data_IF_615698315278
#
_entry.id   IF_615698315278
#
_cell.length_a   1.000
_cell.length_b   1.000
_cell.length_c   1.000
_cell.angle_alpha   90.00
_cell.angle_beta   90.00
_cell.angle_gamma   90.00
#
_symmetry.space_group_name_H-M   'P 1'
#
loop_
_entity.id
_entity.type
_entity.pdbx_description
1 polymer ?
#
# COMPACT_ATOMS: atom_id res chain seq x y z
N UNK A 1 12.34 -16.82 -9.00
CA UNK A 1 12.25 -18.20 -9.27
C UNK A 1 12.23 -18.46 -7.62
N UNK A 2 11.16 -19.53 -7.06
CA UNK A 2 11.32 -19.97 -5.84
C UNK A 2 11.85 -21.39 -5.65
N UNK A 3 12.25 -22.33 -4.59
CA UNK A 3 11.63 -23.46 -3.94
C UNK A 3 10.80 -23.71 -3.40
N UNK A 4 10.02 -25.02 -3.46
CA UNK A 4 8.63 -25.47 -2.57
C UNK A 4 9.41 -26.33 -2.19
N UNK A 5 8.83 -26.24 -0.33
CA UNK A 5 9.32 -26.80 0.41
C UNK A 5 7.48 -27.36 0.99
N UNK A 6 7.56 -28.29 1.45
CA UNK A 6 6.20 -28.85 2.74
C UNK A 6 6.84 -28.63 4.01
N UNK A 7 6.19 -28.28 4.99
CA UNK A 7 6.22 -28.47 6.42
C UNK A 7 4.48 -28.34 7.35
N UNK A 8 4.67 -29.40 7.62
CA UNK A 8 3.14 -29.92 8.57
C UNK A 8 2.19 -29.93 7.12
N UNK A 9 1.63 -28.95 7.60
CA UNK A 9 0.23 -28.63 6.50
C UNK A 9 0.21 -27.40 5.67
N UNK A 10 1.60 -26.78 5.66
CA UNK A 10 1.82 -25.51 5.13
C UNK A 10 2.78 -25.64 4.09
N UNK A 11 2.42 -24.68 3.00
CA UNK A 11 3.31 -25.17 1.60
C UNK A 11 4.19 -23.60 2.01
N UNK A 12 5.34 -23.76 1.35
CA UNK A 12 6.58 -22.90 1.83
C UNK A 12 7.30 -22.57 0.64
N UNK A 13 7.53 -21.17 0.08
CA UNK A 13 8.05 -20.98 -1.25
C UNK A 13 8.97 -20.26 -0.74
N UNK A 14 10.06 -20.28 -0.71
CA UNK A 14 11.63 -19.57 -0.61
C UNK A 14 12.44 -19.49 -2.01
N UNK A 15 12.62 -18.06 -1.89
CA UNK A 15 13.21 -17.01 -2.89
C UNK A 15 14.66 -17.84 -3.40
N UNK A 16 15.08 -18.13 -4.12
CA UNK A 16 16.11 -19.06 -4.41
C UNK A 16 17.49 -18.41 -3.80
N UNK A 17 17.53 -16.94 -3.66
CA UNK A 17 18.78 -16.24 -3.22
C UNK A 17 18.46 -15.87 -1.86
N UNK A 18 17.98 -16.23 -1.03
CA UNK A 18 17.77 -16.35 0.15
C UNK A 18 18.13 -17.57 1.25
N UNK A 19 19.43 -16.46 1.98
CA UNK A 19 19.44 -17.97 3.20
C UNK A 19 18.15 -18.32 3.78
N UNK A 20 18.18 -19.73 4.42
CA UNK A 20 17.10 -19.68 4.92
C UNK A 20 17.06 -19.45 6.30
N UNK A 21 16.09 -17.98 6.08
CA UNK A 21 15.84 -17.77 7.55
C UNK A 21 14.74 -18.46 8.55
N UNK A 22 14.94 -18.48 9.70
CA UNK A 22 13.66 -19.23 10.81
C UNK A 22 12.86 -18.29 10.76
N UNK A 23 11.88 -18.61 10.21
CA UNK A 23 10.29 -17.36 10.66
C UNK A 23 10.00 -18.10 11.90
N UNK A 24 9.17 -17.18 12.90
CA UNK A 24 8.76 -17.16 13.86
C UNK A 24 7.43 -18.08 13.71
N UNK A 25 7.29 -18.85 15.08
CA UNK A 25 6.39 -20.26 15.20
C UNK A 25 4.68 -19.81 14.77
N UNK A 26 4.66 -18.45 14.88
CA UNK A 26 3.38 -17.81 15.21
C UNK A 26 3.20 -17.58 13.32
N UNK A 27 3.61 -17.63 12.60
CA UNK A 27 4.00 -17.28 10.86
C UNK A 27 3.70 -18.30 10.15
N UNK A 28 3.75 -19.63 10.73
CA UNK A 28 3.76 -21.05 10.62
C UNK A 28 2.31 -21.45 11.29
N UNK A 29 1.34 -20.80 12.49
CA UNK A 29 0.51 -21.39 12.88
C UNK A 29 -1.19 -20.91 12.02
N UNK A 30 -1.37 -22.07 11.52
CA UNK A 30 -2.65 -21.48 10.93
C UNK A 30 -2.68 -21.12 9.79
N UNK A 31 -1.59 -21.01 8.55
CA UNK A 31 -1.10 -20.55 7.56
C UNK A 31 -0.85 -21.70 6.61
N UNK A 32 -1.89 -21.34 5.54
CA UNK A 32 -1.76 -22.30 4.12
C UNK A 32 -0.68 -21.76 2.98
N UNK A 33 -0.29 -21.13 3.18
CA UNK A 33 0.82 -21.05 2.46
C UNK A 33 1.72 -19.88 2.65
N UNK A 34 3.29 -19.44 2.90
CA UNK A 34 3.90 -19.00 3.23
C UNK A 34 5.24 -18.55 2.18
N UNK A 35 5.02 -17.16 1.70
CA UNK A 35 6.27 -16.80 0.38
C UNK A 35 7.33 -15.65 1.01
N UNK A 36 8.86 -16.18 1.64
CA UNK A 36 9.46 -15.87 1.17
C UNK A 36 9.94 -14.83 0.38
N UNK A 37 10.34 -13.24 0.09
CA UNK A 37 10.68 -13.01 -1.08
C UNK A 37 11.64 -11.97 -1.28
N UNK A 38 11.59 -11.58 -0.02
CA UNK A 38 13.13 -10.90 0.62
C UNK A 38 13.55 -11.22 1.89
N UNK A 39 14.75 -10.45 2.69
CA UNK A 39 15.39 -10.51 3.53
C UNK A 39 14.65 -9.92 4.90
N UNK A 40 14.25 -10.29 6.16
CA UNK A 40 13.49 -10.34 7.38
C UNK A 40 13.88 -10.03 8.16
N UNK A 41 14.55 -8.22 7.63
CA UNK A 41 15.07 -7.55 8.67
C UNK A 41 13.90 -6.79 9.56
N UNK A 42 13.79 -7.83 10.50
CA UNK A 42 12.91 -7.28 11.85
C UNK A 42 11.49 -7.22 11.19
N UNK A 43 10.05 -8.19 11.33
CA UNK A 43 9.01 -8.11 11.58
C UNK A 43 8.50 -7.12 13.01
N UNK A 44 9.84 -7.23 14.38
CA UNK A 44 9.55 -6.41 15.24
C UNK A 44 9.43 -4.79 14.74
N UNK A 45 8.26 -4.07 15.42
CA UNK A 45 8.26 -3.05 15.72
C UNK A 45 6.98 -2.61 14.47
N UNK A 46 6.29 -3.49 13.78
CA UNK A 46 5.80 -2.94 12.16
C UNK A 46 4.59 -2.69 12.78
N UNK A 47 3.49 -2.12 12.16
CA UNK A 47 2.55 -1.20 12.21
C UNK A 47 1.81 -2.43 10.97
N UNK A 48 0.44 -2.32 11.52
CA UNK A 48 -0.82 -3.54 11.27
C UNK A 48 -1.69 -2.65 10.06
N UNK A 49 -1.64 -2.68 8.99
CA UNK A 49 -3.08 -1.50 8.13
C UNK A 49 -3.87 -3.13 8.05
N UNK A 50 -5.26 -2.86 8.57
CA UNK A 50 -6.21 -3.81 7.76
C UNK A 50 -7.12 -3.53 6.84
N UNK A 51 -7.00 -4.09 5.66
CA UNK A 51 -8.30 -4.17 4.70
C UNK A 51 -9.57 -4.95 4.37
N UNK A 52 -10.55 -4.19 4.51
CA UNK A 52 -11.41 -5.18 4.60
C UNK A 52 -12.74 -4.79 3.59
N UNK A 53 -13.59 -5.04 2.92
CA UNK A 53 -14.73 -4.72 1.70
C UNK A 53 -14.12 -3.87 0.60
N UNK A 54 -12.77 -3.99 0.51
CA UNK A 54 -12.44 -3.59 -1.06
C UNK A 54 -13.83 -3.59 -2.52
N UNK A 55 -13.57 -2.31 -2.85
CA UNK A 55 -14.41 -2.66 -4.64
C UNK A 55 -13.35 -2.84 -5.60
N UNK A 56 -11.62 -2.99 -5.14
CA UNK A 56 -11.20 -3.58 -6.08
C UNK A 56 -10.31 -4.99 -5.28
N UNK A 57 -10.09 -5.81 -5.59
CA UNK A 57 -8.81 -7.02 -5.32
C UNK A 57 -7.62 -6.56 -5.34
N UNK A 58 -6.94 -6.83 -4.42
CA UNK A 58 -5.41 -6.65 -4.31
C UNK A 58 -4.80 -7.61 -5.13
N UNK A 59 -3.83 -7.35 -5.85
CA UNK A 59 -2.75 -7.95 -6.32
C UNK A 59 -1.29 -7.62 -6.14
N UNK A 60 -0.68 -8.85 -6.74
CA UNK A 60 0.94 -8.62 -6.76
C UNK A 60 1.64 -8.64 -8.16
N UNK A 61 2.32 -7.60 -8.10
CA UNK A 61 3.30 -7.45 -9.51
C UNK A 61 4.77 -8.36 -8.84
N UNK A 62 5.27 -8.61 -10.17
CA UNK A 62 7.16 -8.77 -10.35
C UNK A 62 7.47 -7.31 -11.18
N UNK A 63 8.59 -6.84 -10.66
CA UNK A 63 9.53 -6.01 -11.77
C UNK A 63 10.38 -6.33 -12.33
N UNK A 64 10.97 -6.16 -13.24
CA UNK A 64 12.25 -6.10 -13.91
C UNK A 64 13.39 -6.73 -13.37
N UNK A 65 13.61 -6.72 -12.16
CA UNK A 65 15.04 -7.24 -11.62
C UNK A 65 14.09 -8.24 -10.39
N UNK A 66 12.57 -8.80 -10.12
CA UNK A 66 12.00 -10.03 -10.20
C UNK A 66 11.71 -9.75 -8.64
N UNK A 67 11.30 -8.83 -8.01
CA UNK A 67 11.18 -7.92 -6.67
C UNK A 67 9.63 -7.76 -6.70
N UNK A 68 8.83 -8.46 -5.38
CA UNK A 68 7.51 -8.33 -5.66
C UNK A 68 6.67 -7.25 -5.12
N UNK A 69 5.92 -6.56 -5.57
CA UNK A 69 4.87 -5.25 -5.31
C UNK A 69 3.66 -5.39 -5.27
N UNK A 70 3.29 -4.55 -3.95
CA UNK A 70 1.37 -4.63 -3.99
C UNK A 70 0.41 -3.97 -5.23
N UNK A 71 0.01 -4.02 -5.64
CA UNK A 71 -1.10 -3.32 -6.62
C UNK A 71 -2.34 -3.92 -6.69
N UNK A 72 -3.61 -2.69 -6.52
CA UNK A 72 -4.81 -2.56 -6.55
C UNK A 72 -5.37 -2.94 -7.88
N UNK A 73 -4.34 -3.01 -8.63
CA UNK A 73 -4.95 -3.56 -10.49
C UNK A 73 -3.70 -4.34 -11.14
N UNK A 74 -4.14 -4.99 -12.35
CA UNK A 74 -3.16 -5.81 -13.16
C UNK A 74 -2.00 -5.06 -13.45
N UNK A 75 -1.10 -6.00 -13.60
CA UNK A 75 0.72 -5.68 -13.94
C UNK A 75 0.71 -4.20 -14.29
N UNK A 76 -0.01 -3.03 -14.25
CA UNK A 76 0.42 -1.38 -13.54
C UNK A 76 -0.69 -0.14 -13.51
N UNK A 77 -1.35 -0.75 -12.61
CA UNK A 77 -2.04 0.28 -12.27
C UNK A 77 -1.58 0.56 -11.09
N UNK A 78 -1.64 1.93 -10.01
CA UNK A 78 -0.70 2.34 -8.86
C UNK A 78 -0.36 1.15 -8.05
N UNK A 79 1.10 1.05 -8.38
CA UNK A 79 2.44 0.25 -7.80
C UNK A 79 2.79 0.97 -6.30
N UNK A 80 2.35 -0.04 -5.05
CA UNK A 80 2.78 0.16 -4.00
C UNK A 80 4.39 0.13 -4.29
N UNK A 81 5.09 0.75 -4.54
CA UNK A 81 6.87 0.81 -4.47
C UNK A 81 7.57 0.36 -3.25
N UNK A 82 6.93 -0.35 -2.59
CA UNK A 82 7.75 -0.76 -1.31
C UNK A 82 7.81 -2.44 -1.64
N UNK A 83 8.59 -3.11 -1.66
CA UNK A 83 8.86 -4.26 -1.94
C UNK A 83 8.56 -5.38 -0.91
N UNK A 84 7.48 -6.59 -1.09
CA UNK A 84 7.04 -7.05 -0.50
C UNK A 84 8.00 -8.47 0.08
N UNK A 85 8.45 -8.01 1.48
CA UNK A 85 9.59 -9.48 2.34
C UNK A 85 8.73 -10.88 2.06
N UNK A 86 7.58 -10.36 2.85
CA UNK A 86 6.49 -12.36 3.31
C UNK A 86 5.48 -11.95 2.72
N UNK A 87 4.58 -13.11 2.11
CA UNK A 87 3.59 -13.20 2.26
C UNK A 87 2.99 -14.64 2.80
N UNK A 88 1.80 -14.29 3.86
CA UNK A 88 1.37 -15.29 4.74
C UNK A 88 -0.51 -15.29 4.30
N UNK A 89 -0.60 -16.65 3.93
CA UNK A 89 -1.61 -16.56 3.05
C UNK A 89 -2.74 -17.57 4.46
N UNK A 90 -3.64 -16.98 5.04
CA UNK A 90 -4.32 -17.84 5.92
C UNK A 90 -5.86 -18.45 5.45
N UNK A 91 -6.49 -18.68 6.57
CA UNK A 91 -8.00 -19.31 6.38
C UNK A 91 -9.02 -17.76 5.64
N UNK A 92 -8.97 -17.33 6.60
CA UNK A 92 -10.03 -16.10 5.88
C UNK A 92 -9.02 -14.53 5.62
N UNK A 93 -7.53 -14.58 5.56
CA UNK A 93 -6.91 -13.44 4.93
C UNK A 93 -5.60 -13.57 5.24
N UNK A 94 -5.03 -12.83 4.09
CA UNK A 94 -3.62 -12.59 3.31
C UNK A 94 -2.63 -11.29 4.32
N UNK A 95 -1.52 -11.69 4.81
CA UNK A 95 -1.00 -11.00 5.71
C UNK A 95 0.54 -10.81 4.40
N UNK A 96 0.77 -9.72 4.06
CA UNK A 96 1.94 -8.96 3.43
C UNK A 96 2.86 -8.22 4.18
N UNK A 97 3.61 -8.45 4.65
CA UNK A 97 4.99 -8.01 4.87
C UNK A 97 6.10 -7.03 4.39
N UNK A 98 5.76 -5.84 4.23
CA UNK A 98 7.01 -4.95 3.56
C UNK A 98 7.12 -4.19 4.41
N UNK A 99 8.69 -3.65 4.04
CA UNK A 99 9.81 -2.83 4.86
C UNK A 99 9.31 -1.80 6.45
N UNK A 100 8.57 -2.97 7.69
CA UNK A 100 8.35 -2.11 8.67
C UNK A 100 6.97 -1.43 8.49
N UNK A 101 6.08 -2.43 7.60
CA UNK A 101 4.58 -1.93 7.83
C UNK A 101 4.33 -3.94 7.08
N UNK A 102 3.04 -4.02 7.99
CA UNK A 102 2.08 -5.36 7.43
C UNK A 102 0.97 -4.61 7.32
N UNK A 103 0.37 -5.51 6.41
CA UNK A 103 -1.20 -5.38 5.87
C UNK A 103 -1.53 -6.42 5.91
N UNK A 104 -2.59 -6.63 6.65
CA UNK A 104 -3.79 -7.63 6.52
C UNK A 104 -4.82 -7.29 5.68
N UNK A 105 -5.05 -8.06 4.47
CA UNK A 105 -6.41 -8.34 3.55
C UNK A 105 -7.10 -9.38 4.21
N UNK A 106 -8.39 -9.12 3.98
CA UNK A 106 -9.39 -10.02 4.00
C UNK A 106 -9.21 -10.67 2.72
N UNK A 107 -9.57 -11.87 2.69
CA UNK A 107 -9.72 -12.72 1.21
C UNK A 107 -10.39 -11.94 0.54
N UNK A 108 -11.79 -11.78 0.59
CA UNK A 108 -12.82 -10.70 -0.11
C UNK A 108 -12.04 -9.78 -0.80
N UNK A 109 -11.30 -9.19 -0.38
CA UNK A 109 -10.79 -8.19 -0.87
C UNK A 109 -9.24 -8.03 -1.85
N UNK A 110 -9.18 -9.73 -1.79
CA UNK A 110 -7.75 -10.22 -2.53
C UNK A 110 -8.25 -10.60 -3.66
N UNK A 111 -7.22 -10.51 -4.62
CA UNK A 111 -7.29 -11.45 -6.27
C UNK A 111 -7.02 -12.77 -5.87
N UNK A 112 -7.87 -13.10 -6.52
CA UNK A 112 -7.85 -14.97 -6.13
C UNK A 112 -6.67 -15.74 -6.69
N UNK A 113 -5.59 -15.04 -7.64
CA UNK A 113 -4.46 -15.55 -8.08
C UNK A 113 -3.49 -15.29 -6.92
N UNK A 114 -3.79 -14.97 -5.84
CA UNK A 114 -2.74 -14.50 -4.53
C UNK A 114 -3.61 -15.87 -3.90
N UNK A 115 -4.06 -17.17 -4.24
CA UNK A 115 -4.52 -17.99 -3.08
C UNK A 115 -3.88 -19.24 -4.15
N UNK A 116 -3.10 -18.89 -5.04
CA UNK A 116 -2.52 -20.45 -5.80
C UNK A 116 -1.32 -20.14 -6.09
N UNK A 117 -0.48 -21.28 -5.71
CA UNK A 117 0.52 -21.41 -5.46
C UNK A 117 1.26 -21.24 -6.66
N UNK A 118 1.03 -21.99 -7.68
CA UNK A 118 1.58 -22.25 -9.24
C UNK A 118 1.40 -20.50 -9.77
N UNK A 119 0.81 -19.27 -9.23
CA UNK A 119 0.88 -18.08 -9.19
C UNK A 119 2.60 -17.60 -9.38
N UNK A 120 2.69 -18.13 -8.24
CA UNK A 120 4.16 -17.36 -7.75
C UNK A 120 5.50 -18.38 -8.09
N UNK A 121 5.36 -19.50 -8.47
CA UNK A 121 6.30 -20.51 -9.21
C UNK A 121 6.23 -20.42 -10.89
N UNK A 122 4.86 -20.20 -11.68
CA UNK A 122 4.78 -20.02 -12.77
C UNK A 122 4.04 -18.79 -13.35
N UNK A 123 4.50 -18.10 -14.44
CA UNK A 123 4.37 -16.88 -14.58
C UNK A 123 2.84 -16.76 -15.89
N UNK A 124 2.06 -17.84 -15.33
CA UNK A 124 0.83 -18.23 -16.21
C UNK A 124 -0.34 -18.31 -15.10
N UNK A 125 -1.14 -16.90 -15.17
CA UNK A 125 -2.88 -17.23 -14.54
C UNK A 125 -3.63 -17.57 -15.71
N UNK A 126 -4.45 -18.14 -15.43
CA UNK A 126 -5.66 -18.83 -15.56
C UNK A 126 -6.56 -19.32 -14.71
N UNK A 127 -7.55 -19.03 -13.94
CA UNK A 127 -8.82 -19.04 -13.94
C UNK A 127 -9.81 -17.83 -12.95
N UNK A 128 -10.98 -17.63 -13.35
CA UNK A 128 -11.68 -17.37 -12.37
C UNK A 128 -13.10 -16.25 -12.32
N UNK A 129 -14.18 -16.87 -12.41
CA UNK A 129 -15.28 -17.00 -12.87
C UNK A 129 -15.88 -15.15 -12.71
N UNK A 130 -16.88 -14.41 -13.39
CA UNK A 130 -17.14 -13.38 -13.59
C UNK A 130 -18.53 -12.97 -13.19
N UNK A 131 -18.81 -11.52 -12.80
CA UNK A 131 -19.69 -10.57 -12.47
C UNK A 131 -20.49 -9.50 -13.37
N UNK A 132 -21.63 -9.52 -13.24
CA UNK A 132 -22.38 -9.08 -14.73
C UNK A 132 -21.68 -7.72 -15.37
N UNK A 133 -20.82 -7.97 -16.36
CA UNK A 133 -20.19 -6.71 -17.39
C UNK A 133 -20.79 -6.53 -18.35
N UNK A 134 -20.46 -5.76 -19.25
CA UNK A 134 -20.80 -4.45 -19.83
C UNK A 134 -19.76 -4.50 -21.32
N UNK A 135 -19.99 -4.82 -22.51
CA UNK A 135 -19.15 -4.86 -23.44
C UNK A 135 -19.24 -3.58 -24.25
N UNK A 136 -18.37 -2.30 -24.29
CA UNK A 136 -17.58 -1.19 -25.34
C UNK A 136 -16.69 -1.46 -26.02
N UNK A 137 -16.35 -0.45 -26.41
CA UNK A 137 -15.36 -0.50 -28.22
C UNK A 137 -14.33 0.54 -27.35
N UNK A 138 -12.84 -0.30 -27.37
CA UNK A 138 -11.69 0.28 -27.31
C UNK A 138 -11.42 1.89 -27.42
N UNK A 139 -12.01 2.10 -28.35
CA UNK A 139 -11.84 3.60 -28.75
C UNK A 139 -12.55 4.48 -27.43
N UNK A 140 -13.50 4.42 -26.70
CA UNK A 140 -14.34 4.72 -26.15
C UNK A 140 -13.56 4.76 -25.01
N UNK A 141 -12.72 4.34 -24.78
CA UNK A 141 -11.71 3.50 -23.23
C UNK A 141 -10.74 5.10 -23.23
N UNK A 142 -10.77 5.81 -21.97
CA UNK A 142 -9.66 6.90 -22.01
C UNK A 142 -9.20 6.73 -21.05
N UNK A 143 -7.43 5.98 -21.50
CA UNK A 143 -6.46 5.86 -20.47
C UNK A 143 -5.89 7.27 -19.67
N UNK A 144 -5.47 7.56 -18.73
CA UNK A 144 -4.91 8.16 -17.51
C UNK A 144 -3.47 8.02 -18.57
N UNK A 145 -2.84 7.44 -18.71
CA UNK A 145 -1.52 6.82 -18.65
C UNK A 145 -1.13 6.26 -20.48
N UNK A 146 0.30 7.33 -20.52
CA UNK A 146 0.77 6.19 -22.07
C UNK A 146 1.69 5.64 -21.51
N UNK A 147 1.55 4.16 -22.39
CA UNK A 147 2.71 3.44 -22.51
C UNK A 147 3.83 3.34 -23.51
N UNK A 148 4.65 3.00 -23.43
CA UNK A 148 6.07 3.28 -24.56
C UNK A 148 5.76 2.02 -25.05
N UNK A 149 6.24 1.97 -26.55
CA UNK A 149 6.19 1.04 -27.34
C UNK A 149 7.12 -0.27 -27.05
N UNK A 150 7.82 -0.26 -25.88
CA UNK A 150 8.94 -1.02 -25.48
C UNK A 150 8.59 -1.90 -24.04
N UNK A 151 7.25 -1.48 -24.01
CA UNK A 151 6.19 -1.77 -22.71
C UNK A 151 6.09 -3.10 -22.30
N UNK A 152 7.47 -4.09 -21.90
CA UNK A 152 7.19 -5.32 -21.97
C UNK A 152 6.25 -6.34 -21.63
N UNK A 153 5.04 -5.63 -20.53
CA UNK A 153 4.35 -6.85 -20.02
C UNK A 153 2.91 -6.24 -21.25
N UNK A 154 2.82 -5.21 -21.70
CA UNK A 154 2.24 -4.46 -22.88
C UNK A 154 2.43 -5.71 -23.77
N UNK A 155 3.56 -5.52 -24.19
CA UNK A 155 4.57 -6.20 -25.46
C UNK A 155 3.40 -7.70 -25.34
N UNK A 156 3.70 -8.67 -24.39
CA UNK A 156 3.38 -9.83 -23.58
C UNK A 156 2.30 -10.22 -23.73
N UNK A 157 1.00 -9.11 -23.44
CA UNK A 157 -0.21 -9.04 -23.75
C UNK A 157 -0.64 -9.01 -25.21
N UNK A 158 -0.54 -8.04 -25.87
CA UNK A 158 0.00 -8.14 -27.38
C UNK A 158 -0.20 -9.21 -28.41
N UNK A 159 1.12 -10.38 -27.69
CA UNK A 159 1.78 -11.49 -28.75
C UNK A 159 0.49 -12.45 -27.93
N UNK A 160 0.10 -12.70 -26.77
CA UNK A 160 -1.12 -13.31 -26.18
C UNK A 160 -2.33 -13.50 -27.19
N UNK A 161 -2.78 -12.02 -26.99
CA UNK A 161 -4.28 -11.42 -27.89
C UNK A 161 -4.24 -12.07 -29.34
N UNK A 162 -2.91 -11.76 -29.97
CA UNK A 162 -2.90 -12.51 -31.78
C UNK A 162 -2.80 -13.89 -31.47
N UNK A 163 -1.99 -14.67 -30.71
CA UNK A 163 -1.95 -16.06 -30.36
C UNK A 163 -3.57 -16.97 -30.13
N UNK A 164 -4.08 -16.27 -29.18
CA UNK A 164 -5.18 -16.72 -28.80
C UNK A 164 -6.25 -16.26 -29.27
N UNK A 165 -6.58 -15.04 -29.82
CA UNK A 165 -7.83 -14.48 -30.71
C UNK A 165 -8.77 -13.65 -29.67
N UNK A 166 -8.34 -14.06 -28.69
CA UNK A 166 -9.21 -13.31 -27.15
C UNK A 166 -8.28 -13.23 -26.39
N UNK A 167 -8.48 -12.85 -24.79
CA UNK A 167 -7.70 -12.77 -23.91
C UNK A 167 -8.64 -13.75 -23.47
N UNK A 168 -8.31 -15.22 -22.62
CA UNK A 168 -9.20 -16.07 -22.08
C UNK A 168 -9.39 -14.80 -20.78
N UNK A 169 -10.72 -14.53 -20.69
CA UNK A 169 -11.14 -13.42 -20.21
C UNK A 169 -11.14 -13.84 -18.67
N UNK A 170 -10.28 -12.62 -17.79
CA UNK A 170 -10.49 -12.91 -16.34
C UNK A 170 -10.57 -11.08 -15.89
N UNK A 171 -11.85 -10.77 -15.55
CA UNK A 171 -11.66 -9.52 -14.82
C UNK A 171 -12.06 -8.22 -15.91
N UNK A 172 -13.61 -7.95 -15.68
CA UNK A 172 -13.82 -6.44 -16.75
C UNK A 172 -12.73 -5.17 -16.10
N UNK A 173 -12.38 -4.72 -17.55
CA UNK A 173 -11.86 -3.60 -17.58
C UNK A 173 -12.40 -2.33 -15.97
N UNK A 174 -12.24 -1.94 -15.25
CA UNK A 174 -13.19 -1.02 -14.40
C UNK A 174 -12.73 0.06 -14.93
N UNK A 175 -14.23 1.14 -15.05
CA UNK A 175 -14.17 2.41 -15.41
C UNK A 175 -15.29 3.64 -14.74
N UNK A 176 -14.68 4.46 -14.67
CA UNK A 176 -16.19 5.76 -14.57
C UNK A 176 -16.23 6.17 -15.66
N UNK A 177 -18.02 5.96 -15.84
CA UNK A 177 -18.67 6.23 -17.17
C UNK A 177 -18.43 7.99 -17.22
N UNK A 178 -18.33 8.51 -18.47
CA UNK A 178 -18.44 10.42 -18.48
C UNK A 178 -19.01 10.57 -19.59
N UNK A 179 -19.94 11.52 -19.63
CA UNK A 179 -20.75 12.08 -20.97
C UNK A 179 -21.12 10.72 -21.99
N UNK A 180 -20.00 11.34 -22.75
CA UNK A 180 -19.50 10.04 -23.97
C UNK A 180 -19.07 9.10 -24.16
N UNK A 181 -18.11 9.28 -22.91
CA UNK A 181 -16.65 7.79 -23.04
C UNK A 181 -16.56 7.17 -21.57
N UNK A 182 -15.34 6.53 -21.69
CA UNK A 182 -15.17 5.84 -20.20
C UNK A 182 -13.98 6.49 -19.93
N UNK A 183 -13.64 6.45 -18.50
CA UNK A 183 -12.30 6.49 -18.10
C UNK A 183 -11.67 5.30 -17.35
N UNK A 184 -10.93 5.12 -18.18
CA UNK A 184 -10.25 3.64 -17.19
C UNK A 184 -9.41 4.11 -15.70
N UNK A 185 -10.31 2.98 -14.84
CA UNK A 185 -9.56 3.13 -13.31
C UNK A 185 -9.00 1.56 -12.86
N UNK A 186 -8.56 0.82 -14.05
CA UNK A 186 -8.37 -0.24 -13.87
C UNK A 186 -7.90 -0.79 -15.86
N UNK A 187 -6.86 -1.44 -15.26
CA UNK A 187 -6.65 -2.59 -16.74
C UNK A 187 -5.75 -1.54 -17.98
N UNK A 188 -5.38 -0.47 -17.68
CA UNK A 188 -4.91 0.54 -18.27
C UNK A 188 -3.91 -0.14 -19.85
N UNK A 189 -3.02 -0.65 -19.15
CA UNK A 189 -2.22 -1.61 -20.27
C UNK A 189 -3.11 -2.91 -21.27
N UNK A 190 -3.82 -3.53 -20.44
CA UNK A 190 -4.98 -4.30 -21.53
C UNK A 190 -6.01 -3.30 -22.69
N UNK A 191 -6.08 -2.94 -22.14
CA UNK A 191 -7.09 -1.48 -22.73
C UNK A 191 -6.08 -0.76 -23.93
N UNK A 192 -4.89 -0.71 -23.61
CA UNK A 192 -3.55 -0.28 -24.77
C UNK A 192 -3.57 -1.45 -25.33
N UNK A 193 -2.88 -3.14 -25.01
CA UNK A 193 -2.98 -4.05 -25.69
C UNK A 193 -4.25 -4.03 -26.79
N UNK A 194 -5.19 -3.91 -26.09
CA UNK A 194 -6.85 -4.26 -26.94
C UNK A 194 -6.75 -2.93 -28.62
N UNK A 195 -6.67 -1.69 -28.03
CA UNK A 195 -6.34 -0.81 -29.52
C UNK A 195 -5.47 -1.43 -30.37
N UNK A 196 -3.99 -1.48 -29.24
CA UNK A 196 -3.12 -2.30 -30.39
C UNK A 196 -3.10 -3.00 -31.32
N UNK A 197 -4.10 -4.09 -30.70
CA UNK A 197 -3.85 -5.54 -31.91
C UNK A 197 -5.58 -5.34 -32.72
N UNK A 198 -6.38 -4.08 -32.37
CA UNK A 198 -7.13 -4.12 -33.15
C UNK A 198 -8.82 -5.07 -32.73
N UNK A 199 -9.13 -5.07 -31.53
CA UNK A 199 -10.48 -5.82 -30.86
C UNK A 199 -11.28 -4.59 -31.30
N UNK A 200 -12.67 -4.90 -31.74
CA UNK A 200 -13.89 -4.41 -30.97
C UNK A 200 -14.67 -3.87 -30.17
N UNK A 201 -14.40 -5.02 -29.20
CA UNK A 201 -15.03 -4.33 -27.91
C UNK A 201 -14.62 -5.51 -26.37
N UNK A 202 -14.04 -4.67 -25.39
CA UNK A 202 -13.79 -4.90 -24.39
C UNK A 202 -15.20 -4.92 -23.34
N UNK A 203 -14.82 -6.26 -22.23
CA UNK A 203 -15.37 -5.98 -20.89
C UNK A 203 -15.47 -4.79 -20.02
N UNK A 204 -15.87 -4.30 -19.77
CA UNK A 204 -16.25 -3.13 -18.22
C UNK A 204 -17.13 -3.25 -17.35
N UNK A 205 -16.52 -3.07 -16.39
CA UNK A 205 -17.34 -2.65 -15.32
C UNK A 205 -17.11 -0.75 -14.92
N UNK A 206 -19.09 -0.70 -14.98
CA UNK A 206 -18.76 1.01 -14.55
C UNK A 206 -18.80 1.31 -12.87
N UNK A 207 -18.38 2.17 -12.02
CA UNK A 207 -18.44 2.35 -11.00
C UNK A 207 -18.79 3.85 -10.96
N UNK A 208 -19.67 4.33 -9.71
CA UNK A 208 -20.13 5.37 -9.68
C UNK A 208 -19.57 6.33 -9.91
N UNK A 209 -19.26 8.06 -9.81
CA UNK A 209 -18.64 9.07 -9.92
C UNK A 209 -17.89 9.03 -8.60
N UNK A 210 -18.86 9.06 -7.27
CA UNK A 210 -18.50 8.70 -6.22
C UNK A 210 -17.59 7.48 -5.71
N UNK A 211 -17.62 6.35 -6.48
CA UNK A 211 -16.14 5.59 -5.88
C UNK A 211 -15.26 5.31 -6.66
N UNK A 212 -15.21 6.31 -7.30
CA UNK A 212 -14.01 6.37 -8.37
C UNK A 212 -12.53 6.86 -7.28
N UNK A 213 -12.43 7.33 -6.12
CA UNK A 213 -11.61 7.35 -5.03
C UNK A 213 -10.92 6.04 -4.79
N UNK A 214 -12.17 5.20 -4.53
CA UNK A 214 -11.81 3.83 -3.96
C UNK A 214 -10.42 3.22 -4.88
N UNK A 215 -10.43 3.36 -6.23
CA UNK A 215 -9.82 2.67 -6.82
C UNK A 215 -8.16 3.11 -7.53
N UNK A 216 -8.14 4.00 -6.08
CA UNK A 216 -6.50 4.64 -5.62
C UNK A 216 -5.61 3.43 -4.51
N UNK A 217 -4.36 3.56 -4.89
CA UNK A 217 -4.10 2.60 -3.89
C UNK A 217 -3.99 3.03 -2.45
N UNK A 218 -3.12 4.02 -2.24
CA UNK A 218 -3.13 4.27 -0.82
C UNK A 218 -4.50 4.13 -0.12
N UNK A 219 -5.67 5.13 -0.81
CA UNK A 219 -7.03 4.87 -0.16
C UNK A 219 -7.43 3.02 0.20
N UNK A 220 -6.83 2.62 -0.57
CA UNK A 220 -7.20 0.82 -0.59
C UNK A 220 -6.52 0.64 0.75
N UNK A 221 -5.04 0.79 1.45
CA UNK A 221 -4.43 0.22 2.44
C UNK A 221 -5.23 1.75 4.05
N UNK A 222 -6.12 2.93 3.33
CA UNK A 222 -6.36 3.37 4.47
C UNK A 222 -7.72 4.36 4.40
N UNK A 223 -8.85 4.09 4.85
CA UNK A 223 -10.25 4.62 4.56
C UNK A 223 -9.97 6.20 4.89
N UNK A 224 -8.74 6.31 5.61
CA UNK A 224 -8.14 8.11 5.67
C UNK A 224 -7.81 8.84 4.57
N UNK A 225 -7.25 8.33 3.66
CA UNK A 225 -6.99 8.96 2.66
C UNK A 225 -8.40 9.02 1.32
N UNK A 226 -9.43 8.48 1.72
CA UNK A 226 -10.36 8.78 0.65
C UNK A 226 -10.70 10.12 0.22
N UNK A 227 -10.63 10.22 -1.16
CA UNK A 227 -10.94 11.80 -1.90
C UNK A 227 -9.80 12.78 -2.26
N UNK A 228 -8.30 12.00 -1.26
CA UNK A 228 -6.91 12.95 -1.61
C UNK A 228 -6.11 12.18 -2.99
N UNK A 229 -5.40 13.49 -3.50
CA UNK A 229 -4.13 13.11 -4.17
C UNK A 229 -3.47 12.34 -3.51
N UNK A 230 -2.35 10.88 -4.32
CA UNK A 230 -1.78 10.33 -4.12
C UNK A 230 -0.04 10.75 -4.00
N UNK A 231 0.47 10.62 -3.11
CA UNK A 231 1.85 10.71 -2.77
C UNK A 231 2.61 10.75 -4.13
N UNK A 232 3.63 11.35 -4.76
CA UNK A 232 4.97 10.89 -5.60
C UNK A 232 5.27 9.40 -5.42
N UNK A 233 5.11 8.71 -6.29
CA UNK A 233 5.53 7.10 -5.48
C UNK A 233 6.77 6.92 -6.46
N UNK A 234 7.93 8.05 -6.75
CA UNK A 234 9.21 7.54 -7.43
C UNK A 234 10.45 7.61 -6.13
N UNK A 235 10.04 7.91 -4.90
CA UNK A 235 11.37 8.00 -4.13
C UNK A 235 10.57 6.85 -3.01
N UNK A 236 11.24 5.66 -2.70
CA UNK A 236 11.06 4.83 -2.11
C UNK A 236 11.29 5.27 -0.55
N UNK A 237 12.00 5.64 -0.12
CA UNK A 237 12.83 5.84 1.31
C UNK A 237 11.45 6.75 1.80
N UNK A 238 10.85 8.26 1.22
CA UNK A 238 9.99 9.35 1.40
C UNK A 238 8.78 8.34 1.60
N UNK A 239 8.78 7.61 0.50
CA UNK A 239 7.04 6.97 0.97
C UNK A 239 6.77 5.87 1.88
N UNK A 240 7.99 5.16 2.02
CA UNK A 240 7.76 4.44 3.29
C UNK A 240 7.52 5.31 4.80
N UNK A 241 8.34 6.91 5.03
CA UNK A 241 7.63 7.81 5.64
C UNK A 241 6.70 7.92 5.87
N UNK A 242 6.28 8.59 4.42
CA UNK A 242 4.88 8.76 4.22
C UNK A 242 3.52 7.24 4.78
N UNK A 243 3.94 6.72 4.09
CA UNK A 243 3.06 5.44 5.11
C UNK A 243 3.24 5.43 6.92
N UNK A 244 3.99 5.65 7.39
CA UNK A 244 3.97 5.79 8.60
C UNK A 244 2.98 6.84 9.33
N UNK A 245 3.06 8.02 8.58
CA UNK A 245 1.89 9.44 8.91
C UNK A 245 0.96 8.92 8.62
N UNK A 246 0.61 8.01 7.55
CA UNK A 246 -1.13 7.88 6.80
C UNK A 246 -1.48 7.11 7.89
N UNK A 247 -0.77 6.63 9.04
CA UNK A 247 -1.20 5.83 10.20
C UNK A 247 -1.73 6.93 11.27
N UNK A 248 -1.33 8.02 11.62
CA UNK A 248 -1.55 8.73 12.43
C UNK A 248 -2.43 10.08 11.71
N UNK A 249 -4.02 9.74 12.06
CA UNK A 249 -5.31 10.71 10.58
C UNK A 249 -5.35 12.20 11.20
N UNK A 250 -4.43 12.75 12.22
CA UNK A 250 -4.46 14.37 12.34
C UNK A 250 -3.44 14.72 11.84
N UNK A 251 -2.34 13.77 11.94
CA UNK A 251 -0.61 13.66 11.18
C UNK A 251 -0.62 13.55 9.25
N UNK A 252 -1.84 13.10 9.29
CA UNK A 252 -1.74 12.73 7.65
C UNK A 252 -2.84 14.18 7.36
N UNK A 253 -3.40 15.07 8.09
CA UNK A 253 -4.64 15.57 7.43
C UNK A 253 -3.47 16.61 7.73
N UNK A 254 -2.62 17.43 8.30
CA UNK A 254 -2.02 18.22 8.47
C UNK A 254 -0.99 18.06 7.24
N UNK A 255 -0.24 17.34 7.24
CA UNK A 255 0.89 16.90 6.14
C UNK A 255 0.15 17.32 4.90
N UNK A 256 -0.78 16.63 4.53
CA UNK A 256 -1.48 16.82 3.20
C UNK A 256 -2.26 17.69 3.22
N UNK A 257 -2.81 18.84 4.33
CA UNK A 257 -3.58 20.36 4.17
C UNK A 257 -2.06 21.23 3.75
N UNK A 258 -1.39 20.61 4.08
CA UNK A 258 0.29 21.56 3.90
C UNK A 258 0.37 21.29 2.61
N UNK A 259 0.08 20.66 1.32
CA UNK A 259 0.32 19.88 0.05
C UNK A 259 1.26 20.42 -0.33
N UNK A 260 1.76 21.58 -0.33
CA UNK A 260 2.85 21.85 -1.00
C UNK A 260 3.97 21.64 0.03
N UNK A 261 4.17 20.65 0.93
CA UNK A 261 5.13 20.04 1.54
C UNK A 261 5.31 18.69 1.13
N UNK A 262 4.61 17.90 0.86
CA UNK A 262 4.76 16.50 0.51
C UNK A 262 5.88 16.41 -0.58
N UNK A 263 5.58 17.15 -1.52
CA UNK A 263 6.26 17.21 -3.09
C UNK A 263 7.76 17.37 -2.84
N UNK A 264 7.70 18.83 -1.92
CA UNK A 264 9.11 19.74 -1.74
C UNK A 264 9.65 19.37 -0.22
N UNK A 265 9.23 18.15 0.44
CA UNK A 265 10.12 17.85 1.62
C UNK A 265 11.12 17.15 1.64
N UNK A 266 12.37 17.06 2.09
CA UNK A 266 13.49 15.81 2.30
C UNK A 266 12.78 14.78 3.13
N UNK A 267 12.82 13.79 2.90
CA UNK A 267 12.80 12.18 3.55
C UNK A 267 13.11 12.63 5.04
N UNK A 268 14.38 13.07 5.50
CA UNK A 268 14.59 13.52 6.63
C UNK A 268 14.04 14.20 7.28
N UNK A 269 12.92 15.50 6.86
CA UNK A 269 12.14 15.82 7.31
C UNK A 269 10.41 14.84 7.45
N UNK A 270 10.42 14.07 6.86
CA UNK A 270 8.98 13.38 7.14
C UNK A 270 9.56 12.19 7.73
N UNK A 271 10.64 12.14 8.19
CA UNK A 271 11.12 11.13 9.60
C UNK A 271 11.17 11.93 10.86
N UNK A 272 11.44 13.11 10.71
CA UNK A 272 12.09 13.81 11.97
C UNK A 272 10.34 14.14 12.03
N UNK A 273 9.29 14.52 11.54
CA UNK A 273 7.86 14.45 11.74
C UNK A 273 7.31 13.54 12.46
N UNK A 274 7.38 12.26 11.83
CA UNK A 274 6.81 10.85 12.25
C UNK A 274 7.95 10.46 13.65
N UNK A 275 8.92 10.92 13.72
CA UNK A 275 9.49 10.73 15.25
C UNK A 275 9.02 11.65 16.35
N UNK A 276 9.03 12.93 16.07
CA UNK A 276 8.53 14.08 16.60
C UNK A 276 7.03 13.43 17.12
N UNK A 277 6.10 13.37 16.30
CA UNK A 277 4.77 13.39 16.62
C UNK A 277 4.76 11.90 17.45
N UNK A 278 5.51 10.91 17.60
CA UNK A 278 5.39 9.36 18.23
C UNK A 278 6.34 9.75 19.39
N UNK A 279 6.77 11.31 19.82
CA UNK A 279 7.19 11.49 21.32
C UNK A 279 6.40 12.62 21.84
N UNK A 280 5.41 13.05 21.29
CA UNK A 280 4.90 14.36 21.34
C UNK A 280 4.03 14.58 20.36
N UNK A 281 2.51 13.92 20.09
CA UNK A 281 1.72 14.46 19.00
C UNK A 281 0.81 15.90 19.44
N UNK A 282 0.45 16.58 20.40
CA UNK A 282 0.35 17.49 20.12
C UNK A 282 1.07 18.61 19.89
N UNK A 283 2.41 18.45 20.48
CA UNK A 283 3.05 19.88 20.00
C UNK A 283 3.56 19.08 18.49
N UNK A 284 3.16 18.28 17.93
CA UNK A 284 4.05 18.02 16.07
C UNK A 284 2.81 18.56 16.09
N UNK A 285 1.41 18.31 15.76
CA UNK A 285 0.46 18.83 15.58
C UNK A 285 0.26 20.45 15.12
N UNK A 286 0.31 20.96 16.32
CA UNK A 286 0.56 22.65 16.45
C UNK A 286 2.12 23.29 15.66
N UNK A 287 3.29 22.34 15.49
CA UNK A 287 4.31 23.08 15.09
C UNK A 287 3.69 22.75 13.32
N UNK A 288 3.10 21.81 12.70
CA UNK A 288 3.08 21.24 11.63
C UNK A 288 2.25 21.83 11.11
N UNK A 289 0.82 22.50 12.15
CA UNK A 289 -0.27 23.79 11.49
C UNK A 289 0.10 24.71 11.46
N UNK A 290 1.20 25.05 11.66
CA UNK A 290 1.84 26.81 12.00
C UNK A 290 2.89 26.62 11.07
N UNK A 291 2.93 26.04 9.71
CA UNK A 291 3.85 26.20 8.95
C UNK A 291 3.17 26.70 7.49
N UNK A 292 3.72 27.82 6.99
CA UNK A 292 3.28 28.89 5.96
C UNK A 292 3.72 28.40 5.08
N UNK A 293 2.85 28.39 3.72
CA UNK A 293 3.06 28.31 2.42
C UNK A 293 4.07 27.85 1.89
N UNK A 294 5.07 28.92 2.06
CA UNK A 294 6.41 29.59 1.59
C UNK A 294 7.48 28.92 2.61
N UNK A 295 7.21 27.98 3.72
CA UNK A 295 7.84 27.64 4.66
C UNK A 295 9.53 27.16 4.16
N UNK A 296 10.53 27.29 5.00
CA UNK A 296 12.08 26.72 4.82
C UNK A 296 11.39 25.19 5.15
N UNK A 297 12.41 24.40 5.28
CA UNK A 297 12.26 22.96 5.76
C UNK A 297 13.52 23.08 7.14
N UNK A 298 14.57 23.88 7.23
CA UNK A 298 15.13 24.06 7.98
C UNK A 298 14.48 24.93 8.90
N UNK A 299 13.70 25.90 8.86
CA UNK A 299 13.02 26.92 9.99
C UNK A 299 11.85 25.79 10.83
N UNK A 300 11.31 24.67 9.96
CA UNK A 300 10.82 23.86 10.80
C UNK A 300 10.88 22.90 12.04
N UNK A 301 12.10 22.43 10.61
CA UNK A 301 12.97 21.44 11.66
C UNK A 301 13.35 21.86 13.15
N UNK A 302 13.78 23.39 13.13
CA UNK A 302 14.27 24.09 14.51
C UNK A 302 13.24 24.01 15.09
N UNK A 303 11.95 23.61 14.71
CA UNK A 303 10.54 24.18 15.43
C UNK A 303 10.61 22.71 16.35
N UNK A 304 10.33 21.69 15.63
CA UNK A 304 10.29 20.07 15.77
C UNK A 304 11.44 20.07 16.95
N UNK A 305 12.57 20.42 16.45
CA UNK A 305 13.61 20.07 17.85
C UNK A 305 13.61 20.49 19.39
N UNK A 306 13.14 21.56 19.04
CA UNK A 306 12.47 22.33 20.21
C UNK A 306 11.34 21.33 20.97
N UNK A 307 10.55 20.21 20.23
CA UNK A 307 9.68 19.90 20.56
C UNK A 307 9.94 18.62 22.02
N UNK A 308 9.85 18.57 23.34
CA UNK A 308 10.03 17.86 24.10
C UNK A 308 8.83 16.92 24.43
N UNK A 309 9.35 15.44 25.08
CA UNK A 309 8.95 14.28 24.71
C UNK A 309 7.09 14.52 25.77
N UNK A 310 5.82 14.24 25.57
CA UNK A 310 5.13 14.11 26.00
C UNK A 310 5.00 13.30 27.46
N UNK A 311 5.03 13.75 28.74
CA UNK A 311 5.13 13.32 30.40
C UNK A 311 4.73 11.78 30.37
N UNK A 312 3.39 11.41 29.86
CA UNK A 312 2.63 10.25 29.51
C UNK A 312 3.94 8.90 28.46
N UNK A 313 4.06 9.42 28.10
CA UNK A 313 5.56 8.41 27.00
C UNK A 313 6.56 8.39 28.32
N UNK A 314 6.67 9.16 28.30
CA UNK A 314 8.15 9.45 29.48
C UNK A 314 7.55 8.29 30.59
N UNK A 315 6.55 8.52 31.03
CA UNK A 315 6.07 7.58 32.42
C UNK A 315 6.34 6.07 31.92
N UNK A 316 5.47 5.65 30.82
CA UNK A 316 4.94 4.65 30.01
C UNK A 316 6.19 3.84 29.81
N UNK A 317 7.61 5.10 29.32
CA UNK A 317 8.95 4.12 29.34
C UNK A 317 9.49 3.35 30.99
N UNK A 318 8.59 4.42 31.95
CA UNK A 318 9.31 3.61 33.32
C UNK A 318 8.41 2.97 33.41
N UNK A 319 7.74 2.32 32.83
CA UNK A 319 6.93 0.72 33.26
C UNK A 319 6.18 1.30 33.44
N UNK A 320 5.68 2.83 33.87
CA UNK A 320 4.22 2.84 34.76
C UNK A 320 2.79 2.57 33.91
N UNK A 321 1.85 1.97 34.80
CA UNK A 321 0.74 1.07 34.41
C UNK A 321 -0.21 2.69 33.57
N UNK A 322 -0.83 2.57 32.83
CA UNK A 322 -2.25 3.25 32.02
C UNK A 322 -2.06 3.72 33.31
N UNK A 323 -3.10 3.55 34.18
CA UNK A 323 -4.36 4.47 35.32
C UNK A 323 -3.81 5.07 36.50
N UNK A 324 -2.30 5.05 36.59
CA UNK A 324 -0.84 6.00 36.64
C UNK A 324 -0.98 6.65 36.52
N UNK A 325 -0.45 6.49 35.05
CA UNK A 325 -0.43 8.01 34.00
C UNK A 325 -1.49 8.50 34.04
N UNK A 326 -2.50 8.34 34.29
CA UNK A 326 -3.61 8.95 33.81
C UNK A 326 -3.96 9.68 35.20
N UNK A 327 -3.82 9.37 36.31
CA UNK A 327 -3.76 9.92 37.18
C UNK A 327 -3.16 11.04 37.50
N UNK A 328 -1.83 10.75 37.46
CA UNK A 328 -0.43 11.41 37.34
C UNK A 328 -0.88 12.75 36.30
N UNK A 329 -1.40 12.05 35.25
CA UNK A 329 -1.60 13.33 33.97
C UNK A 329 -2.89 14.49 34.31
N UNK A 330 -4.12 13.82 35.25
CA UNK A 330 -5.02 14.65 35.75
C UNK A 330 -4.68 15.52 36.95
N UNK A 331 -3.56 14.99 37.61
CA UNK A 331 -3.35 16.29 39.17
C UNK A 331 -1.85 16.57 38.36
N UNK A 332 -0.86 16.36 37.67
CA UNK A 332 0.42 17.33 37.37
C UNK A 332 0.64 17.41 35.83
N UNK A 333 -0.54 17.09 34.85
CA UNK A 333 -0.21 17.41 33.56
C UNK A 333 -0.81 19.11 33.01
N UNK A 334 -1.03 19.60 33.72
CA UNK A 334 -1.02 21.14 33.50
C UNK A 334 0.21 21.89 34.14
N UNK A 335 1.04 21.14 34.67
CA UNK A 335 2.12 21.99 35.41
C UNK A 335 3.15 22.25 34.40
N UNK A 336 3.93 23.19 34.26
CA UNK A 336 4.53 23.19 33.37
C UNK A 336 6.33 22.45 33.74
N UNK A 337 6.49 22.61 34.84
CA UNK A 337 8.11 21.95 35.30
C UNK A 337 7.50 20.46 35.79
N UNK A 338 6.08 19.59 35.38
CA UNK A 338 6.14 18.07 35.45
C UNK A 338 6.57 17.47 34.23
N UNK A 339 6.82 17.87 32.77
CA UNK A 339 7.96 17.56 32.19
C UNK A 339 8.94 17.18 32.52
N UNK A 340 9.76 17.74 32.93
CA UNK A 340 11.26 18.06 33.77
C UNK A 340 11.67 17.01 35.06
N UNK A 341 10.22 16.97 35.72
CA UNK A 341 9.98 15.72 36.67
C UNK A 341 10.44 14.34 36.71
N UNK A 342 9.18 14.45 34.77
CA UNK A 342 9.02 13.02 34.68
C UNK A 342 10.53 12.57 33.77
N UNK A 343 11.60 13.41 33.37
CA UNK A 343 12.57 12.77 32.37
C UNK A 343 13.63 12.51 33.50
#
# INVERSE_FOLDING_TARGET
MYHRLEHQQTTFLLRKNLVREELPEDIYRGSRLVIVHGILDLIKDSKTLNVSNSTSPVNVYYDDVGDLFVTNYDEEEEVLDIPIQLIVVRKQSITMFLKGFVVEIDKSSAHKCLFIESFYMNNRLSNEEEGPSRKVSPEKLLLKKSFAASDVPTEKMIKEMKSTLAFEELDPIVVSKKENSFEVLSGSRRVHAYKKVGFNQIRVNSVKAEEVFAFKLFHFFSTNFQGRQEPDTTDFVKNRHLFEICLYDDLANIVYETASIAKFVSTRFVVEVAKKYRSNPTLTLRVMASIPANFKEQDITKKLAAITPDPRQLLSKKHISAANIDALMKKFGCDPLFPKFVK
#
